data_IF_918393142206
#
_entry.id   IF_918393142206
#
_cell.length_a   1.000
_cell.length_b   1.000
_cell.length_c   1.000
_cell.angle_alpha   90.00
_cell.angle_beta   90.00
_cell.angle_gamma   90.00
#
_symmetry.space_group_name_H-M   'P 1'
#
loop_
_entity.id
_entity.type
_entity.pdbx_description
1 polymer ?
#
# COMPACT_ATOMS: atom_id res chain seq x y z
N UNK A 1 17.64 -0.62 -6.91
CA UNK A 1 17.18 0.36 -7.20
C UNK A 1 16.03 1.40 -5.86
N UNK A 2 14.73 0.63 -6.39
CA UNK A 2 13.74 0.32 -5.25
C UNK A 2 14.04 0.22 -3.77
N UNK A 3 14.54 -0.57 -3.23
CA UNK A 3 14.96 -1.01 -2.32
C UNK A 3 15.92 0.15 -1.25
N UNK A 4 17.42 0.83 -2.37
CA UNK A 4 18.00 1.76 -1.93
C UNK A 4 17.08 2.50 -1.73
N UNK A 5 16.09 2.92 -2.25
CA UNK A 5 15.55 4.42 -2.79
C UNK A 5 14.27 4.27 -0.64
N UNK A 6 13.68 3.26 -0.77
CA UNK A 6 12.60 2.99 -0.03
C UNK A 6 13.70 3.03 1.32
N UNK A 7 14.81 2.39 1.41
CA UNK A 7 16.04 2.55 2.72
C UNK A 7 15.91 3.59 3.07
N UNK A 8 16.56 4.34 2.11
CA UNK A 8 17.12 6.40 2.13
C UNK A 8 15.56 6.97 2.91
N UNK A 9 14.49 6.90 1.87
CA UNK A 9 13.76 7.72 2.52
C UNK A 9 12.73 7.35 3.79
N UNK A 10 13.01 5.81 4.15
CA UNK A 10 12.22 5.70 5.34
C UNK A 10 13.50 6.07 6.62
N UNK A 11 15.15 5.89 6.36
CA UNK A 11 15.86 5.91 7.05
C UNK A 11 16.11 7.34 7.40
N UNK A 12 16.46 8.57 6.38
CA UNK A 12 16.03 9.64 6.21
C UNK A 12 14.98 10.52 7.12
N UNK A 13 13.86 10.41 6.58
CA UNK A 13 12.44 10.47 7.35
C UNK A 13 12.38 10.42 8.63
N UNK A 14 13.34 9.31 9.22
CA UNK A 14 12.96 8.98 10.73
C UNK A 14 14.12 9.47 11.16
N UNK A 15 15.47 9.76 10.88
CA UNK A 15 16.78 10.76 11.24
C UNK A 15 16.27 12.01 11.20
N UNK A 16 15.50 12.53 10.59
CA UNK A 16 15.19 13.90 10.93
C UNK A 16 14.84 14.27 11.63
N UNK A 17 13.34 13.18 12.04
CA UNK A 17 11.83 12.80 13.11
C UNK A 17 12.74 12.78 14.43
N UNK A 18 13.54 12.07 14.44
CA UNK A 18 14.33 11.98 15.56
C UNK A 18 15.28 13.24 15.50
N UNK A 19 15.78 13.83 14.80
CA UNK A 19 17.00 14.85 15.25
C UNK A 19 15.56 16.20 15.72
N UNK A 20 14.76 16.19 15.35
CA UNK A 20 13.71 17.86 15.09
C UNK A 20 12.75 17.18 17.05
N UNK A 21 12.58 15.94 16.98
CA UNK A 21 11.54 15.83 17.79
C UNK A 21 12.10 14.89 18.94
N UNK A 22 13.11 13.78 19.03
CA UNK A 22 13.89 13.32 19.75
C UNK A 22 13.17 11.83 20.21
N UNK A 23 12.01 11.94 19.07
CA UNK A 23 11.18 10.16 18.77
C UNK A 23 11.32 9.97 17.51
N UNK A 24 11.97 8.78 18.33
CA UNK A 24 11.63 7.17 17.20
C UNK A 24 10.57 6.64 16.92
N UNK A 25 10.37 6.37 15.35
CA UNK A 25 9.28 5.61 15.18
C UNK A 25 9.49 4.24 15.67
N UNK A 26 7.98 3.61 15.95
CA UNK A 26 7.97 2.30 16.45
C UNK A 26 7.75 1.49 14.72
N UNK A 27 8.12 0.23 15.57
CA UNK A 27 8.00 -0.88 14.13
C UNK A 27 8.40 -0.81 13.36
N UNK A 28 9.72 0.45 12.66
CA UNK A 28 10.15 0.63 11.66
C UNK A 28 10.77 -0.10 10.81
N UNK A 29 10.75 -1.39 10.67
CA UNK A 29 11.02 -2.48 9.96
C UNK A 29 10.20 -3.01 9.47
N UNK A 30 8.75 -3.02 10.40
CA UNK A 30 7.88 -3.73 9.78
C UNK A 30 6.99 -2.97 8.75
N UNK A 31 7.26 -1.75 8.77
CA UNK A 31 6.62 -0.78 8.41
C UNK A 31 7.15 -0.50 7.10
N UNK A 32 8.68 -0.59 7.06
CA UNK A 32 9.59 -0.64 5.87
C UNK A 32 9.42 -1.59 4.69
N UNK A 33 9.08 -3.10 5.68
CA UNK A 33 8.47 -4.25 4.98
C UNK A 33 6.95 -4.23 4.39
N UNK A 34 6.20 -3.60 4.42
CA UNK A 34 5.05 -3.13 4.01
C UNK A 34 4.93 -2.25 3.02
N UNK A 35 5.88 -0.95 3.26
CA UNK A 35 5.80 -0.14 2.43
C UNK A 35 6.81 -0.97 0.73
N UNK A 36 7.95 -1.60 1.20
CA UNK A 36 8.24 -2.50 0.40
C UNK A 36 7.72 -3.71 -0.63
N UNK A 37 6.67 -3.99 0.35
CA UNK A 37 5.73 -5.18 -0.53
C UNK A 37 4.97 -4.30 -1.61
N UNK A 38 4.28 -2.81 -1.16
CA UNK A 38 3.45 -2.28 -1.70
C UNK A 38 4.30 -2.14 -3.05
N UNK A 39 5.29 -1.23 -2.88
CA UNK A 39 6.01 -0.74 -4.13
C UNK A 39 6.43 -2.42 -5.21
N UNK A 40 6.67 -3.45 -4.54
CA UNK A 40 6.75 -4.61 -5.32
C UNK A 40 5.35 -4.75 -5.86
N UNK A 41 4.26 -4.93 -5.34
CA UNK A 41 3.01 -4.79 -5.69
C UNK A 41 2.65 -4.03 -7.08
N UNK A 42 2.69 -2.72 -6.70
CA UNK A 42 3.13 -1.82 -7.82
C UNK A 42 3.45 -2.06 -9.27
N UNK A 43 4.78 -2.40 -8.43
CA UNK A 43 5.93 -2.39 -9.95
C UNK A 43 5.41 -3.67 -10.51
N UNK A 44 5.20 -5.09 -10.26
CA UNK A 44 4.32 -6.41 -10.55
C UNK A 44 3.43 -5.96 -11.48
N UNK A 45 2.23 -5.11 -10.92
CA UNK A 45 0.94 -4.81 -11.96
C UNK A 45 1.48 -3.74 -13.03
N UNK A 46 2.55 -2.39 -12.96
CA UNK A 46 3.17 -2.11 -13.88
C UNK A 46 3.78 -2.91 -15.51
N UNK A 47 4.55 -4.16 -14.57
CA UNK A 47 5.34 -4.64 -15.47
C UNK A 47 4.39 -5.99 -16.32
N UNK A 48 3.06 -6.48 -15.56
CA UNK A 48 1.72 -6.64 -16.28
C UNK A 48 1.28 -6.38 -17.19
N UNK A 49 0.81 -4.44 -17.22
CA UNK A 49 0.34 -4.16 -17.89
C UNK A 49 1.31 -3.47 -18.98
N UNK A 50 2.59 -3.06 -19.03
CA UNK A 50 3.65 -3.63 -19.79
C UNK A 50 3.83 -4.29 -20.78
N UNK A 51 3.45 -5.78 -20.61
CA UNK A 51 3.54 -6.73 -21.34
C UNK A 51 2.14 -6.58 -22.01
N UNK A 52 0.47 -6.07 -21.66
CA UNK A 52 -0.22 -6.14 -22.83
C UNK A 52 -0.43 -4.34 -23.47
N UNK A 53 0.12 -3.49 -23.03
CA UNK A 53 -0.60 -2.16 -23.24
C UNK A 53 0.60 -1.23 -23.47
N UNK A 54 0.44 -0.12 -24.35
CA UNK A 54 1.14 0.60 -24.37
C UNK A 54 1.85 1.52 -23.29
N UNK A 55 3.34 1.90 -23.48
CA UNK A 55 3.70 3.05 -22.21
C UNK A 55 2.77 4.05 -21.46
N UNK A 56 1.99 4.71 -22.25
CA UNK A 56 1.26 5.68 -21.94
C UNK A 56 -0.26 4.76 -21.00
N UNK A 57 -0.78 3.52 -21.92
CA UNK A 57 -1.78 3.11 -21.36
C UNK A 57 -1.45 2.40 -20.10
N UNK A 58 -0.09 1.96 -20.03
CA UNK A 58 -0.11 1.23 -18.65
C UNK A 58 0.18 2.10 -17.60
N UNK A 59 0.69 3.01 -17.80
CA UNK A 59 0.54 4.31 -16.52
C UNK A 59 -0.49 4.69 -16.49
N UNK A 60 -1.50 4.84 -17.10
CA UNK A 60 -3.20 5.78 -16.68
C UNK A 60 -3.65 4.07 -16.19
N UNK A 61 -3.53 2.81 -16.61
CA UNK A 61 -4.05 1.60 -15.70
C UNK A 61 -3.44 1.58 -14.37
N UNK A 62 -2.18 1.57 -14.36
CA UNK A 62 -1.91 1.32 -12.91
C UNK A 62 -2.08 2.71 -12.08
N UNK A 63 -2.20 3.66 -12.64
CA UNK A 63 -2.19 4.74 -11.65
C UNK A 63 -3.37 4.87 -11.47
N UNK A 64 -4.61 4.45 -12.02
CA UNK A 64 -6.03 4.50 -11.96
C UNK A 64 -6.36 3.43 -11.34
N UNK A 65 -5.83 2.24 -11.12
CA UNK A 65 -5.71 1.06 -10.48
C UNK A 65 -5.55 1.76 -8.38
N UNK A 66 -4.30 2.07 -8.81
CA UNK A 66 -3.49 2.80 -7.44
C UNK A 66 -4.73 4.15 -6.75
N UNK A 67 -5.47 4.82 -8.00
CA UNK A 67 -6.02 6.17 -7.48
C UNK A 67 -7.58 5.30 -6.62
N UNK A 68 -7.93 4.51 -7.33
CA UNK A 68 -9.23 3.45 -6.88
C UNK A 68 -9.26 2.64 -5.37
N UNK A 69 -7.63 2.10 -5.25
CA UNK A 69 -7.50 1.84 -4.32
C UNK A 69 -7.18 2.62 -2.96
N UNK A 70 -6.53 4.58 -3.31
CA UNK A 70 -6.68 4.79 -2.17
C UNK A 70 -7.92 6.03 -1.94
N UNK A 71 -8.46 6.11 -3.11
CA UNK A 71 -10.13 6.62 -2.68
C UNK A 71 -10.77 5.15 -2.18
N UNK A 72 -10.74 4.51 -2.15
CA UNK A 72 -11.20 3.48 -1.85
C UNK A 72 -11.21 3.12 -0.33
N UNK A 73 -9.65 3.10 0.19
CA UNK A 73 -9.36 3.44 1.60
C UNK A 73 -9.62 4.20 2.13
N UNK A 74 -9.73 5.82 1.55
CA UNK A 74 -10.35 6.74 2.04
C UNK A 74 -11.92 6.57 2.61
N UNK A 75 -12.93 6.25 1.64
CA UNK A 75 -13.79 6.02 2.13
C UNK A 75 -14.23 5.04 2.98
N UNK A 76 -13.42 3.91 3.36
CA UNK A 76 -13.46 2.98 3.88
C UNK A 76 -13.63 3.50 5.73
N UNK A 77 -12.18 4.58 5.87
CA UNK A 77 -12.12 5.42 6.67
C UNK A 77 -12.93 6.27 7.42
N UNK A 78 -13.90 6.97 6.03
CA UNK A 78 -15.33 7.67 6.53
C UNK A 78 -16.47 6.48 6.95
N UNK A 79 -16.49 5.87 6.40
CA UNK A 79 -17.64 5.10 6.65
C UNK A 79 -17.44 4.32 8.15
N UNK A 80 -16.00 3.83 8.60
CA UNK A 80 -15.79 3.28 9.67
C UNK A 80 -16.14 4.62 10.67
N UNK A 81 -15.79 6.18 10.69
CA UNK A 81 -16.39 7.07 11.46
C UNK A 81 -17.19 7.29 11.42
N UNK A 82 -17.71 7.23 10.36
CA UNK A 82 -19.26 7.79 10.31
C UNK A 82 -20.92 6.62 10.59
N UNK A 83 -19.94 5.40 11.14
CA UNK A 83 -20.73 3.82 11.31
C UNK A 83 -21.76 3.73 10.09
N UNK A 84 -21.18 3.60 9.00
CA UNK A 84 -21.81 3.86 7.76
C UNK A 84 -21.13 1.88 6.69
N UNK A 85 -22.03 0.97 7.34
CA UNK A 85 -21.73 -0.52 6.80
C UNK A 85 -21.19 -0.31 5.21
N UNK A 86 -22.00 0.30 4.24
CA UNK A 86 -21.86 0.18 3.05
C UNK A 86 -20.81 0.76 2.47
N UNK A 87 -20.07 2.07 3.34
CA UNK A 87 -18.86 2.67 2.53
C UNK A 87 -17.74 1.82 3.11
N UNK A 88 -17.72 1.11 4.02
CA UNK A 88 -16.54 0.26 4.75
C UNK A 88 -16.41 -1.01 3.55
N UNK A 89 -17.62 -1.51 3.34
CA UNK A 89 -17.88 -2.83 2.61
C UNK A 89 -17.16 -2.19 0.93
N UNK A 90 -17.50 -0.64 0.77
CA UNK A 90 -16.86 -0.26 -0.56
C UNK A 90 -15.44 -0.37 -0.35
N UNK A 91 -15.12 0.31 0.41
CA UNK A 91 -13.57 0.78 0.90
C UNK A 91 -12.86 -0.98 0.60
N UNK A 92 -13.05 -1.87 1.36
CA UNK A 92 -12.84 -3.19 1.18
C UNK A 92 -13.15 -4.00 -0.15
N UNK A 93 -14.28 -3.43 -1.09
CA UNK A 93 -14.45 -4.31 -2.28
C UNK A 93 -12.96 -3.65 -3.16
N UNK A 94 -12.65 -2.23 -3.01
CA UNK A 94 -11.70 -1.52 -3.80
C UNK A 94 -10.02 -2.15 -3.41
N UNK A 95 -10.09 -2.27 -1.89
CA UNK A 95 -8.73 -3.18 -1.45
C UNK A 95 -8.28 -4.58 -1.90
N UNK A 96 -10.01 -5.19 -2.21
CA UNK A 96 -9.39 -6.49 -2.99
C UNK A 96 -8.88 -6.55 -4.20
N UNK A 97 -9.27 -5.47 -5.08
CA UNK A 97 -9.18 -5.10 -6.00
C UNK A 97 -7.67 -4.85 -6.43
N UNK A 98 -7.35 -4.18 -5.64
CA UNK A 98 -6.13 -2.80 -5.64
C UNK A 98 -5.91 -3.34 -4.17
N UNK A 99 -4.97 -4.11 -3.48
CA UNK A 99 -4.21 -3.89 -2.08
C UNK A 99 -3.12 -3.10 -1.65
N UNK A 100 -2.97 -1.72 -2.58
CA UNK A 100 -1.79 -0.97 -2.31
C UNK A 100 -2.13 -0.43 -0.89
N UNK A 101 -3.35 0.84 -1.19
CA UNK A 101 -3.70 1.11 -0.08
C UNK A 101 -3.69 0.80 1.18
N UNK A 102 -4.33 -0.98 1.49
CA UNK A 102 -4.17 -1.74 2.76
C UNK A 102 -3.07 -1.94 2.79
N UNK A 103 -2.25 -2.27 2.37
CA UNK A 103 -0.57 -2.12 2.78
C UNK A 103 0.00 -0.79 3.24
N UNK A 104 -0.05 0.01 2.17
CA UNK A 104 0.41 1.54 3.29
C UNK A 104 -0.96 2.06 4.43
N UNK A 105 -2.01 2.04 4.96
CA UNK A 105 -2.46 2.23 5.61
C UNK A 105 -2.08 1.09 7.23
N UNK A 106 -1.75 -0.68 6.81
CA UNK A 106 -1.36 -1.33 7.92
C UNK A 106 0.32 -0.65 8.32
N UNK A 107 0.93 -0.28 7.57
CA UNK A 107 2.24 0.65 7.55
C UNK A 107 2.20 1.28 8.54
N UNK A 108 1.46 2.79 7.94
CA UNK A 108 1.11 3.83 8.85
C UNK A 108 0.59 3.19 10.39
N UNK A 109 -0.19 2.39 10.49
CA UNK A 109 -0.31 1.66 11.67
C UNK A 109 0.73 1.39 12.40
N UNK A 110 1.32 0.27 12.35
CA UNK A 110 2.50 -0.35 12.51
C UNK A 110 3.32 0.55 13.59
N UNK A 111 3.43 1.97 12.34
CA UNK A 111 4.53 3.13 12.78
C UNK A 111 4.09 4.39 13.07
N UNK A 112 2.84 4.40 13.94
CA UNK A 112 1.96 5.00 14.95
C UNK A 112 2.66 4.98 16.12
N UNK A 113 2.12 6.83 17.33
CA UNK A 113 2.83 6.85 18.07
C UNK A 113 1.78 6.46 18.94
N UNK A 114 2.35 6.08 20.66
CA UNK A 114 1.48 5.43 21.30
C UNK A 114 -0.18 6.58 21.55
N UNK A 115 0.78 7.81 21.42
CA UNK A 115 -0.25 9.17 21.21
C UNK A 115 -1.59 9.02 20.42
N UNK A 116 -0.93 9.10 19.57
CA UNK A 116 -1.49 8.70 17.79
C UNK A 116 -3.03 7.62 18.50
N UNK A 117 -2.17 6.55 18.53
CA UNK A 117 -3.27 5.33 18.94
C UNK A 117 -4.13 5.92 20.07
N UNK A 118 -3.69 6.42 21.30
CA UNK A 118 -4.64 6.38 22.23
C UNK A 118 -5.67 7.58 21.90
N UNK A 119 -5.42 8.78 20.83
CA UNK A 119 -6.51 9.98 20.75
C UNK A 119 -7.24 9.03 19.87
N UNK A 120 -7.10 8.19 19.05
CA UNK A 120 -8.06 7.28 17.87
C UNK A 120 -8.09 8.66 16.39
N UNK A 121 -7.29 9.82 16.55
CA UNK A 121 -8.53 10.74 16.19
C UNK A 121 -7.19 11.52 15.28
N UNK A 122 -6.05 11.31 14.39
CA UNK A 122 -5.38 11.64 13.73
C UNK A 122 -5.99 11.33 12.21
N UNK A 123 -5.52 12.13 11.15
CA UNK A 123 -5.83 12.11 9.91
C UNK A 123 -4.87 11.26 9.32
N UNK A 124 -4.44 10.77 10.17
CA UNK A 124 -3.33 9.56 9.51
C UNK A 124 -3.82 7.96 10.61
N UNK A 125 -4.27 8.12 11.29
CA UNK A 125 -4.34 6.75 12.63
C UNK A 125 -5.75 6.47 11.54
N UNK A 126 -5.92 5.29 11.08
CA UNK A 126 -6.64 4.16 10.42
C UNK A 126 -8.00 3.92 11.60
N UNK A 127 -8.92 4.48 11.10
CA UNK A 127 -10.90 3.53 12.67
C UNK A 127 -10.54 2.32 11.29
N UNK A 128 -10.08 2.36 10.80
CA UNK A 128 -10.30 0.40 9.89
C UNK A 128 -8.63 0.46 9.40
N UNK A 129 -8.20 -0.50 10.28
CA UNK A 129 -7.14 -1.59 10.05
C UNK A 129 -6.85 -2.40 9.37
N UNK A 130 -6.08 -2.92 8.26
CA UNK A 130 -5.89 -3.83 7.45
C UNK A 130 -5.55 -4.57 8.26
N UNK A 131 -6.00 -6.51 8.33
CA UNK A 131 -5.69 -7.39 8.82
C UNK A 131 -4.48 -7.75 8.41
N UNK A 132 -4.11 -8.96 9.04
CA UNK A 132 -3.11 -9.94 8.81
C UNK A 132 -3.32 -10.52 7.75
N UNK A 133 -4.36 -11.39 7.27
CA UNK A 133 -4.92 -11.77 6.12
C UNK A 133 -5.17 -11.35 4.47
N UNK A 134 -5.16 -9.82 5.26
CA UNK A 134 -5.09 -9.19 3.78
C UNK A 134 -3.83 -8.63 3.45
N UNK A 135 -2.87 -8.91 4.55
CA UNK A 135 -1.50 -8.78 4.04
C UNK A 135 -0.63 -9.73 3.38
N UNK A 136 -1.53 -10.77 3.78
CA UNK A 136 -1.01 -12.33 3.01
C UNK A 136 -1.71 -12.58 1.79
N UNK A 137 -3.01 -11.70 1.75
CA UNK A 137 -3.63 -11.37 0.37
C UNK A 137 -3.18 -10.81 -0.42
N UNK A 138 -2.59 -9.78 -0.21
CA UNK A 138 -1.64 -8.67 -0.91
C UNK A 138 -0.50 -9.27 -1.66
N UNK A 139 0.40 -10.35 -0.30
CA UNK A 139 1.38 -10.99 -1.11
C UNK A 139 1.25 -11.73 -2.10
N UNK A 140 0.18 -12.45 -1.76
CA UNK A 140 -0.29 -13.39 -2.91
C UNK A 140 -0.77 -13.40 -4.18
N UNK A 141 -1.45 -11.79 -4.03
CA UNK A 141 -1.82 -11.07 -5.51
C UNK A 141 -0.60 -11.12 -6.00
N UNK A 142 0.42 -9.97 -5.56
CA UNK A 142 1.98 -9.73 -6.06
C UNK A 142 2.53 -11.06 -6.63
N UNK A 143 2.49 -11.77 -5.90
CA UNK A 143 3.16 -13.08 -6.75
C UNK A 143 2.28 -13.62 -7.72
N UNK A 144 1.11 -13.97 -7.75
CA UNK A 144 0.27 -14.01 -8.65
C UNK A 144 0.64 -12.95 -9.93
N UNK A 145 0.32 -11.71 -10.36
CA UNK A 145 0.50 -10.63 -11.21
C UNK A 145 1.76 -10.89 -11.67
N UNK A 146 3.24 -10.82 -10.53
CA UNK A 146 3.97 -11.19 -11.30
C UNK A 146 4.79 -12.23 -12.32
N UNK A 147 3.83 -13.71 -11.50
CA UNK A 147 3.95 -14.72 -12.19
C UNK A 147 2.81 -14.50 -13.54
N UNK A 148 1.96 -14.37 -13.92
CA UNK A 148 1.26 -13.30 -15.06
C UNK A 148 2.09 -12.98 -15.66
N UNK A 149 2.58 -11.93 -15.18
CA UNK A 149 4.06 -10.88 -16.28
C UNK A 149 4.74 -11.64 -16.81
N UNK A 150 5.62 -12.41 -16.02
CA UNK A 150 6.72 -13.27 -16.43
C UNK A 150 5.84 -14.15 -17.42
N UNK A 151 5.17 -15.26 -17.57
CA UNK A 151 4.60 -15.63 -18.16
C UNK A 151 4.11 -15.24 -19.38
N UNK A 152 3.72 -14.14 -19.91
CA UNK A 152 3.38 -13.61 -20.77
C UNK A 152 4.91 -12.84 -21.48
N UNK A 153 5.90 -12.20 -20.94
CA UNK A 153 7.01 -12.05 -21.27
C UNK A 153 7.66 -12.79 -22.00
N UNK A 154 7.88 -14.36 -21.19
CA UNK A 154 8.19 -15.49 -21.63
C UNK A 154 7.66 -16.38 -22.62
N UNK A 155 6.31 -16.14 -23.22
CA UNK A 155 5.67 -16.68 -24.41
C UNK A 155 5.34 -15.47 -25.65
N UNK A 156 5.83 -14.46 -25.14
CA UNK A 156 6.49 -13.23 -26.27
C UNK A 156 8.07 -13.69 -26.99
N UNK A 157 7.84 -14.33 -28.17
CA UNK A 157 8.80 -14.39 -28.86
C UNK A 157 9.75 -13.15 -29.27
N UNK A 158 10.59 -13.18 -28.57
CA UNK A 158 11.48 -11.92 -29.86
C UNK A 158 12.06 -12.41 -31.08
#
# INVERSE_FOLDING_TARGET
MLTLYIGMMVLGINALTYAISGVAVRHLLAGMGLIWLESLLLLSVTFFFGTMFSTLTNGVLALGLHGLAFLGGWVEQAGALTQTPKAVDLGIIASVVMPSEALWRRAAFEMQSPLATAVNFTPFSGASVPSMLMIIYAAGYMAVVLALAARRLGTRDL
#
